data_IF_265874465252
#
_entry.id   IF_265874465252
#
_cell.length_a   1.000
_cell.length_b   1.000
_cell.length_c   1.000
_cell.angle_alpha   90.00
_cell.angle_beta   90.00
_cell.angle_gamma   90.00
#
_symmetry.space_group_name_H-M   'P 1'
#
loop_
_entity.id
_entity.type
_entity.pdbx_description
1 polymer ?
#
# COMPACT_ATOMS: atom_id res chain seq x y z
N UNK A 1 29.86 -3.94 63.22
CA UNK A 1 30.96 -2.34 62.65
C UNK A 1 30.63 -1.46 61.69
N UNK A 2 29.43 -0.69 61.99
CA UNK A 2 29.61 0.58 61.80
C UNK A 2 30.65 1.42 60.52
N UNK A 3 29.82 2.44 60.19
CA UNK A 3 29.36 4.09 60.73
C UNK A 3 28.99 4.42 59.29
N UNK A 4 27.56 5.14 59.28
CA UNK A 4 27.21 5.99 59.24
C UNK A 4 27.80 7.26 57.86
N UNK A 5 26.89 7.74 57.54
CA UNK A 5 26.17 8.76 57.66
C UNK A 5 26.97 10.43 56.88
N UNK A 6 26.39 10.43 56.11
CA UNK A 6 26.31 12.21 55.75
C UNK A 6 25.34 12.76 54.87
N UNK A 7 24.25 13.51 55.38
CA UNK A 7 23.54 14.39 54.63
C UNK A 7 24.32 15.84 54.62
N UNK A 8 24.12 16.13 53.36
CA UNK A 8 24.29 17.38 53.00
C UNK A 8 23.15 18.06 51.89
N UNK A 9 22.28 19.23 52.82
CA UNK A 9 21.63 20.02 51.87
C UNK A 9 21.78 21.27 51.94
N UNK A 10 21.19 21.70 50.28
CA UNK A 10 21.87 22.92 50.04
C UNK A 10 20.65 23.27 48.93
N UNK A 11 19.43 23.66 49.01
CA UNK A 11 18.89 24.75 48.98
C UNK A 11 19.24 26.03 47.32
N UNK A 12 17.56 25.89 47.05
CA UNK A 12 17.19 27.06 46.78
C UNK A 12 17.66 27.23 45.13
N UNK A 13 17.30 27.73 44.09
CA UNK A 13 17.58 28.85 43.49
C UNK A 13 16.34 28.68 41.84
N UNK A 14 15.31 29.16 42.61
CA UNK A 14 14.21 29.07 40.93
C UNK A 14 15.01 30.18 40.14
N UNK A 15 15.28 30.14 39.10
CA UNK A 15 14.66 31.00 38.09
C UNK A 15 14.18 30.59 36.93
N UNK A 16 12.77 30.95 36.38
CA UNK A 16 12.52 31.62 34.86
C UNK A 16 12.19 30.64 33.76
N UNK A 17 11.12 30.23 34.27
CA UNK A 17 10.20 29.40 32.72
C UNK A 17 10.11 30.95 31.82
N UNK A 18 10.54 31.31 30.94
CA UNK A 18 9.81 31.85 30.18
C UNK A 18 11.10 32.40 28.78
N UNK A 19 11.01 31.13 27.59
CA UNK A 19 11.10 31.39 26.43
C UNK A 19 11.05 30.37 25.77
N UNK A 20 9.73 30.52 25.38
CA UNK A 20 9.06 29.56 24.14
C UNK A 20 9.54 30.31 23.24
N UNK A 21 10.63 30.10 22.61
CA UNK A 21 11.16 30.49 21.26
C UNK A 21 9.64 30.00 20.32
N UNK A 22 9.01 31.12 20.17
CA UNK A 22 7.99 31.06 18.64
C UNK A 22 9.04 30.88 17.55
N UNK A 23 8.68 29.44 17.01
CA UNK A 23 9.32 28.61 15.67
C UNK A 23 7.78 29.64 14.92
N UNK A 24 8.34 30.43 14.50
CA UNK A 24 7.57 31.18 12.97
C UNK A 24 7.28 30.40 12.16
N UNK A 25 5.97 29.73 12.08
CA UNK A 25 5.41 29.11 10.97
C UNK A 25 5.31 30.13 9.74
N UNK A 26 6.84 30.08 9.13
CA UNK A 26 6.42 30.68 7.70
C UNK A 26 5.79 29.63 6.91
N UNK A 27 4.17 29.40 6.69
CA UNK A 27 3.79 28.82 5.62
C UNK A 27 3.94 29.91 4.59
N UNK A 28 4.96 29.90 4.09
CA UNK A 28 5.58 30.37 2.41
C UNK A 28 4.11 29.53 1.04
N UNK A 29 3.11 29.73 1.56
CA UNK A 29 2.26 29.45 0.46
C UNK A 29 2.48 30.56 -0.56
N UNK A 30 3.58 29.71 -1.43
CA UNK A 30 3.41 30.14 -2.66
C UNK A 30 2.21 29.55 -3.10
N UNK A 31 1.45 30.87 -3.36
CA UNK A 31 0.34 30.65 -4.36
C UNK A 31 1.24 30.49 -6.11
N UNK A 32 0.85 29.27 -6.19
CA UNK A 32 1.88 28.96 -7.83
C UNK A 32 0.26 29.63 -8.34
N UNK A 33 0.41 30.68 -8.94
CA UNK A 33 -0.21 31.76 -9.41
C UNK A 33 -0.36 30.90 -11.04
N UNK A 34 -1.41 30.15 -11.10
CA UNK A 34 -2.18 29.65 -12.23
C UNK A 34 -1.62 30.40 -13.38
N UNK A 35 -0.70 29.91 -14.05
CA UNK A 35 -0.63 31.24 -15.32
C UNK A 35 -1.36 31.26 -16.45
N UNK A 36 -2.35 31.98 -16.27
CA UNK A 36 -3.50 32.33 -17.00
C UNK A 36 -2.91 33.55 -17.62
N UNK A 37 -1.67 34.00 -16.76
CA UNK A 37 -0.82 35.29 -17.61
C UNK A 37 -0.78 35.04 -18.90
N UNK A 38 0.03 33.95 -19.67
CA UNK A 38 0.47 34.34 -20.88
C UNK A 38 -0.95 34.57 -22.15
N UNK A 39 -1.95 34.52 -22.00
CA UNK A 39 -3.09 34.16 -22.74
C UNK A 39 -4.15 35.29 -22.20
N UNK A 40 -3.84 36.34 -21.66
CA UNK A 40 -4.62 37.17 -21.22
C UNK A 40 -3.54 38.50 -21.66
N UNK A 41 -2.45 38.56 -21.37
CA UNK A 41 -1.32 39.21 -22.28
C UNK A 41 -1.14 39.12 -23.59
N UNK A 42 -1.22 38.03 -24.36
CA UNK A 42 -1.64 37.69 -25.80
C UNK A 42 -2.73 38.63 -26.11
N UNK A 43 -3.87 38.30 -25.68
CA UNK A 43 -5.23 38.75 -26.37
C UNK A 43 -5.17 40.37 -25.90
N UNK A 44 -4.47 41.40 -25.14
CA UNK A 44 -3.64 42.24 -24.86
C UNK A 44 -3.20 42.90 -26.13
N UNK A 45 -1.86 41.97 -26.26
CA UNK A 45 -1.07 42.17 -27.52
C UNK A 45 -1.71 42.28 -28.64
N UNK A 46 -2.49 41.56 -28.88
CA UNK A 46 -3.28 41.49 -30.10
C UNK A 46 -4.46 42.06 -30.45
N UNK A 47 -5.12 42.70 -29.45
CA UNK A 47 -5.74 44.40 -29.65
C UNK A 47 -5.13 44.91 -29.69
N UNK A 48 -3.91 45.26 -28.98
CA UNK A 48 -3.04 46.76 -29.32
C UNK A 48 -2.80 46.57 -30.90
N UNK A 49 -1.82 44.93 -31.40
CA UNK A 49 -1.63 45.23 -32.52
C UNK A 49 -2.96 45.80 -33.49
N UNK A 50 -4.17 44.75 -33.59
CA UNK A 50 -4.97 45.09 -34.30
C UNK A 50 -5.62 47.42 -34.28
N UNK A 51 -5.12 47.54 -32.98
CA UNK A 51 -5.45 48.89 -33.24
C UNK A 51 -4.38 49.85 -33.92
N UNK A 52 -3.19 49.48 -34.04
CA UNK A 52 -1.66 50.16 -34.40
C UNK A 52 -1.59 49.28 -35.95
N UNK A 53 -2.14 48.73 -36.74
CA UNK A 53 -1.89 47.90 -37.96
C UNK A 53 -2.12 49.07 -38.92
N UNK A 54 -1.20 48.82 -39.68
CA UNK A 54 -0.93 49.85 -40.91
C UNK A 54 -1.94 48.78 -42.21
N UNK A 55 -2.96 49.01 -42.97
CA UNK A 55 -3.74 48.39 -43.60
C UNK A 55 -2.64 47.77 -45.05
N UNK A 56 -1.61 48.43 -44.77
CA UNK A 56 -0.45 48.28 -46.19
C UNK A 56 0.23 46.99 -45.81
N UNK A 57 0.51 46.65 -44.70
CA UNK A 57 1.45 45.57 -44.54
C UNK A 57 1.57 45.07 -43.21
N UNK A 58 0.31 43.41 -43.05
CA UNK A 58 -0.07 43.18 -41.67
C UNK A 58 1.34 41.98 -41.46
N UNK A 59 1.51 42.77 -40.30
CA UNK A 59 2.81 41.75 -39.70
C UNK A 59 2.27 39.93 -39.63
N UNK A 60 3.04 39.00 -39.64
CA UNK A 60 2.67 37.69 -40.04
C UNK A 60 2.29 37.25 -37.91
N UNK A 61 1.27 37.18 -37.78
CA UNK A 61 1.42 36.34 -36.77
C UNK A 61 0.92 35.33 -36.20
N UNK A 62 1.17 34.61 -37.49
CA UNK A 62 1.00 32.86 -37.66
C UNK A 62 1.93 32.32 -36.88
N UNK A 63 3.30 32.63 -36.47
CA UNK A 63 4.25 31.86 -35.95
C UNK A 63 4.07 32.10 -34.36
N UNK A 64 3.76 33.15 -34.05
CA UNK A 64 2.96 33.55 -32.22
C UNK A 64 1.83 32.79 -32.43
N UNK A 65 1.14 32.57 -33.38
CA UNK A 65 -0.49 31.98 -32.69
C UNK A 65 -0.55 30.44 -32.54
N UNK A 66 0.82 29.99 -33.66
CA UNK A 66 1.46 28.51 -33.42
C UNK A 66 2.47 27.90 -32.17
N UNK A 67 3.03 29.09 -31.37
CA UNK A 67 4.13 28.89 -30.48
C UNK A 67 2.52 29.14 -29.25
N UNK A 68 1.52 29.44 -29.31
CA UNK A 68 0.71 29.71 -27.91
C UNK A 68 -0.22 28.55 -28.34
N UNK A 69 -0.76 27.94 -29.44
CA UNK A 69 -1.57 26.63 -29.65
C UNK A 69 -0.64 25.83 -28.92
N UNK A 70 1.12 25.70 -28.89
CA UNK A 70 1.59 24.64 -28.22
C UNK A 70 2.09 24.80 -27.21
N UNK A 71 1.93 26.09 -26.65
CA UNK A 71 1.80 26.05 -25.61
C UNK A 71 0.84 25.90 -24.10
N UNK A 72 -0.72 26.18 -24.93
CA UNK A 72 -1.54 25.66 -24.61
C UNK A 72 -2.07 24.48 -24.28
N UNK A 73 -1.32 23.71 -25.94
CA UNK A 73 -1.29 22.17 -25.42
C UNK A 73 -0.88 21.52 -23.80
N UNK A 74 0.14 21.92 -24.27
CA UNK A 74 1.47 21.61 -23.54
C UNK A 74 0.89 21.76 -21.69
N UNK A 75 0.16 23.10 -21.75
CA UNK A 75 -0.73 23.39 -20.30
C UNK A 75 -1.67 22.52 -20.07
N UNK A 76 -2.35 22.30 -21.29
CA UNK A 76 -3.52 21.61 -20.84
C UNK A 76 -2.97 19.65 -20.53
N UNK A 77 -1.53 19.51 -21.01
CA UNK A 77 -1.10 17.86 -20.76
C UNK A 77 -0.99 18.05 -19.31
N UNK A 78 -0.40 19.14 -18.93
CA UNK A 78 -0.08 19.55 -17.49
C UNK A 78 -0.87 19.27 -16.52
N UNK A 79 -2.21 20.23 -17.08
CA UNK A 79 -3.05 20.11 -16.08
C UNK A 79 -3.72 18.58 -15.87
N UNK A 80 -4.07 18.08 -17.74
CA UNK A 80 -4.28 16.20 -17.47
C UNK A 80 -3.73 15.44 -16.38
N UNK A 81 -2.27 15.66 -16.07
CA UNK A 81 -1.01 15.12 -15.74
C UNK A 81 -1.93 15.59 -13.62
N UNK A 82 -2.17 16.63 -13.49
CA UNK A 82 -2.16 17.13 -12.06
C UNK A 82 -3.38 16.35 -11.62
N UNK A 83 -4.92 16.44 -13.03
CA UNK A 83 -5.78 15.75 -12.58
C UNK A 83 -5.80 14.39 -12.75
N UNK A 84 -5.14 13.81 -12.83
CA UNK A 84 -4.74 12.30 -13.06
C UNK A 84 -4.21 11.72 -11.60
N UNK A 85 -2.98 12.73 -11.30
CA UNK A 85 -2.37 12.27 -10.16
C UNK A 85 -3.48 12.61 -8.77
N UNK A 86 -4.40 13.45 -8.89
CA UNK A 86 -5.62 13.55 -7.90
C UNK A 86 -6.59 12.62 -8.01
N UNK A 87 -6.84 11.46 -9.33
CA UNK A 87 -7.26 10.71 -9.20
C UNK A 87 -6.47 9.50 -8.79
N UNK A 88 -5.57 9.26 -9.12
CA UNK A 88 -5.03 8.61 -8.32
C UNK A 88 -4.52 8.30 -6.84
N UNK A 89 -4.56 9.70 -5.86
CA UNK A 89 -4.89 10.08 -4.92
C UNK A 89 -6.08 9.66 -4.17
N UNK A 90 -6.76 10.27 -4.77
CA UNK A 90 -8.27 9.74 -4.50
C UNK A 90 -8.28 7.95 -4.61
N UNK A 91 -8.05 7.04 -5.43
CA UNK A 91 -8.10 5.60 -5.18
C UNK A 91 -7.16 5.27 -3.83
N UNK A 92 -6.25 5.62 -3.65
CA UNK A 92 -5.40 5.33 -2.51
C UNK A 92 -6.52 5.53 -1.78
N UNK A 93 -7.06 6.92 -1.12
CA UNK A 93 -7.67 7.51 0.11
C UNK A 93 -8.91 6.56 0.03
N UNK A 94 -9.55 5.80 -1.31
CA UNK A 94 -10.61 5.02 -1.33
C UNK A 94 -10.14 3.16 -0.74
N UNK A 95 -8.81 2.83 -1.03
CA UNK A 95 -8.66 1.77 -0.55
C UNK A 95 -8.16 1.43 0.84
N UNK A 96 -7.99 2.86 1.51
CA UNK A 96 -7.89 2.90 2.78
C UNK A 96 -8.85 2.88 3.56
N UNK A 97 -10.16 3.66 2.96
CA UNK A 97 -10.94 3.81 3.41
C UNK A 97 -11.94 1.62 3.90
N UNK A 98 -11.83 1.76 2.63
CA UNK A 98 -12.03 -0.11 1.94
C UNK A 98 -11.52 -1.46 3.29
N UNK A 99 -10.14 -0.85 2.99
CA UNK A 99 -9.02 -1.53 4.51
C UNK A 99 -9.70 -1.49 6.26
N UNK A 100 -9.66 -0.06 6.04
CA UNK A 100 -10.30 0.25 7.50
C UNK A 100 -11.62 -0.81 7.64
N UNK A 101 -12.44 -1.19 6.63
CA UNK A 101 -14.05 -1.63 6.62
C UNK A 101 -13.49 -3.11 7.39
N UNK A 102 -12.61 -3.49 7.11
CA UNK A 102 -11.81 -5.09 7.18
C UNK A 102 -11.56 -5.33 8.49
N UNK A 103 -11.33 -4.61 9.78
CA UNK A 103 -11.12 -4.81 10.44
C UNK A 103 -12.01 -5.25 11.93
N UNK A 104 -11.42 -6.50 12.28
CA UNK A 104 -12.56 -7.68 12.83
C UNK A 104 -13.69 -8.74 12.56
N UNK A 105 -13.23 -8.41 10.70
CA UNK A 105 -13.85 -9.69 9.60
C UNK A 105 -12.87 -10.60 9.06
N UNK A 106 -13.18 -11.45 9.28
CA UNK A 106 -12.18 -12.50 8.96
C UNK A 106 -11.92 -12.69 7.46
N UNK A 107 -11.25 -12.79 6.61
CA UNK A 107 -10.18 -12.40 5.18
C UNK A 107 -9.92 -13.67 5.23
N UNK A 108 -9.50 -14.23 3.47
CA UNK A 108 -8.97 -15.10 3.20
C UNK A 108 -8.23 -13.65 2.41
N UNK A 109 -6.79 -13.93 1.85
CA UNK A 109 -5.48 -13.16 1.62
C UNK A 109 -4.34 -13.83 0.76
N UNK A 110 -3.70 -13.72 -0.75
CA UNK A 110 -2.94 -14.48 -0.92
C UNK A 110 -1.94 -14.47 0.03
N UNK A 111 -1.11 -15.77 0.40
CA UNK A 111 0.17 -15.49 0.84
C UNK A 111 0.72 -17.47 1.56
N UNK A 112 1.31 -17.35 1.96
CA UNK A 112 2.12 -19.01 2.76
C UNK A 112 2.66 -18.50 4.10
N UNK A 113 2.35 -17.46 4.81
CA UNK A 113 2.54 -17.53 6.18
C UNK A 113 1.60 -17.54 6.86
N UNK A 114 2.12 -18.14 8.31
CA UNK A 114 1.00 -18.88 9.05
C UNK A 114 1.87 -18.36 10.64
N UNK A 115 0.76 -18.23 11.70
CA UNK A 115 1.31 -18.34 12.95
C UNK A 115 0.54 -19.24 13.56
N UNK A 116 1.42 -20.24 14.58
CA UNK A 116 1.38 -20.99 14.70
C UNK A 116 0.98 -21.09 16.76
N UNK A 117 -0.09 -21.72 16.81
CA UNK A 117 0.10 -21.73 18.52
C UNK A 117 -0.63 -22.82 19.34
N UNK A 118 -0.27 -23.83 18.52
CA UNK A 118 -0.46 -25.41 18.69
C UNK A 118 -1.73 -25.43 18.48
N UNK A 119 -2.76 -24.41 18.36
CA UNK A 119 -3.88 -25.38 17.70
C UNK A 119 -3.57 -25.61 16.24
N UNK A 120 -4.41 -26.55 16.18
CA UNK A 120 -4.86 -27.23 14.21
C UNK A 120 -5.11 -26.23 13.29
N UNK A 121 -4.31 -25.74 12.48
CA UNK A 121 -4.73 -24.76 11.35
C UNK A 121 -5.05 -25.70 10.10
N UNK A 122 -6.30 -25.04 9.21
CA UNK A 122 -6.84 -25.35 7.78
C UNK A 122 -5.62 -24.53 6.63
N UNK A 123 -5.13 -25.23 5.79
CA UNK A 123 -4.06 -24.61 4.78
C UNK A 123 -5.18 -24.69 3.76
N UNK A 124 -5.07 -23.92 3.19
CA UNK A 124 -5.67 -23.40 2.22
C UNK A 124 -5.20 -23.05 0.81
N UNK A 125 -5.46 -23.58 -0.30
CA UNK A 125 -4.86 -23.33 -1.74
C UNK A 125 -5.92 -23.52 -2.63
N UNK A 126 -5.00 -23.31 -3.68
CA UNK A 126 -5.84 -23.41 -5.23
C UNK A 126 -5.22 -23.82 -6.33
N UNK A 127 -5.70 -24.89 -6.92
CA UNK A 127 -5.19 -25.39 -7.82
C UNK A 127 -5.52 -24.92 -9.20
N UNK A 128 -4.89 -24.09 -10.39
CA UNK A 128 -5.13 -24.11 -11.38
C UNK A 128 -5.54 -25.26 -12.62
N UNK A 129 -5.57 -26.06 -12.01
CA UNK A 129 -5.90 -27.71 -12.91
C UNK A 129 -6.22 -28.60 -11.72
N UNK A 130 -7.25 -29.89 -12.41
CA UNK A 130 -6.97 -31.19 -11.25
C UNK A 130 -5.76 -31.52 -11.46
N UNK A 131 -5.07 -31.73 -10.07
CA UNK A 131 -3.97 -32.58 -9.86
C UNK A 131 -4.60 -34.31 -9.20
N UNK A 132 -3.37 -34.93 -9.77
CA UNK A 132 -3.21 -36.39 -9.44
C UNK A 132 -2.76 -36.29 -7.93
N UNK A 133 -1.12 -35.77 -7.92
CA UNK A 133 -0.81 -35.94 -6.50
C UNK A 133 -0.73 -34.69 -6.35
N UNK A 134 -0.15 -34.28 -4.50
CA UNK A 134 0.10 -32.82 -4.60
C UNK A 134 1.07 -33.03 -3.26
N UNK A 135 1.67 -32.27 -2.53
CA UNK A 135 2.78 -32.28 -1.73
C UNK A 135 2.62 -31.16 -0.99
N UNK A 136 1.89 -30.82 0.27
CA UNK A 136 2.03 -29.51 1.06
C UNK A 136 3.15 -29.63 2.05
N UNK A 137 4.42 -28.60 1.42
CA UNK A 137 5.47 -29.28 2.64
C UNK A 137 5.27 -27.17 3.44
N UNK A 138 5.79 -27.50 4.75
CA UNK A 138 5.69 -26.65 5.92
C UNK A 138 7.26 -26.55 6.29
N UNK A 139 7.46 -25.04 6.35
CA UNK A 139 8.51 -24.74 6.66
C UNK A 139 8.77 -24.04 8.28
N UNK A 140 9.63 -23.59 9.18
CA UNK A 140 9.64 -22.86 10.13
C UNK A 140 10.56 -21.35 9.33
N UNK A 141 10.86 -20.28 10.39
CA UNK A 141 11.06 -19.23 9.96
C UNK A 141 12.55 -19.27 9.45
N UNK A 142 13.44 -20.13 10.18
CA UNK A 142 14.48 -20.66 9.40
C UNK A 142 14.84 -21.15 7.94
N UNK A 143 13.58 -21.53 7.37
CA UNK A 143 12.96 -22.21 6.04
C UNK A 143 13.93 -23.70 6.26
N UNK A 144 13.86 -23.93 7.37
CA UNK A 144 13.97 -25.66 7.65
C UNK A 144 12.59 -26.26 7.35
N UNK A 145 12.46 -27.26 6.89
CA UNK A 145 11.21 -28.44 6.71
C UNK A 145 11.12 -28.76 7.89
N UNK A 146 9.67 -28.60 8.28
CA UNK A 146 8.78 -29.03 9.63
C UNK A 146 8.36 -30.41 9.21
N UNK A 147 7.29 -29.88 8.35
CA UNK A 147 6.48 -31.16 7.99
C UNK A 147 6.22 -31.18 6.55
N UNK A 148 5.89 -32.44 6.10
CA UNK A 148 5.22 -32.66 4.75
C UNK A 148 4.38 -33.60 4.62
N UNK A 149 2.64 -32.84 4.32
CA UNK A 149 1.54 -34.01 4.27
C UNK A 149 0.98 -34.33 2.53
N UNK A 150 1.03 -35.15 2.66
CA UNK A 150 0.67 -35.53 1.02
C UNK A 150 -0.44 -35.17 0.94
N UNK A 151 -1.04 -34.95 -0.25
CA UNK A 151 -2.12 -34.83 -0.55
C UNK A 151 -2.76 -35.81 -1.99
N UNK A 152 -3.84 -36.42 -1.85
CA UNK A 152 -4.24 -37.25 -2.77
C UNK A 152 -4.85 -36.41 -3.67
N UNK A 153 -5.73 -37.01 -5.31
CA UNK A 153 -6.44 -36.08 -5.99
C UNK A 153 -6.93 -35.11 -5.63
N UNK A 154 -6.90 -34.12 -6.21
CA UNK A 154 -7.87 -32.78 -5.90
C UNK A 154 -8.41 -31.95 -7.29
N UNK A 155 -9.46 -31.88 -7.26
CA UNK A 155 -9.93 -30.77 -7.77
C UNK A 155 -9.42 -29.27 -8.79
N UNK A 156 -9.56 -28.72 -9.44
CA UNK A 156 -9.36 -27.50 -10.51
C UNK A 156 -10.10 -26.58 -9.32
N UNK A 157 -9.72 -25.24 -8.42
CA UNK A 157 -10.07 -24.25 -7.58
C UNK A 157 -9.71 -24.43 -6.25
N UNK A 158 -10.42 -24.44 -5.26
CA UNK A 158 -9.96 -24.49 -3.87
C UNK A 158 -9.90 -25.77 -3.09
N UNK A 159 -9.24 -25.85 -2.57
CA UNK A 159 -8.52 -27.12 -1.83
C UNK A 159 -8.02 -26.50 -0.35
N UNK A 160 -8.42 -27.20 0.58
CA UNK A 160 -7.64 -27.26 1.91
C UNK A 160 -7.26 -28.67 2.18
N UNK A 161 -6.83 -28.62 3.57
CA UNK A 161 -5.89 -29.47 4.35
C UNK A 161 -5.85 -29.12 5.89
N UNK A 162 -5.53 -29.97 6.62
CA UNK A 162 -5.71 -29.59 8.29
C UNK A 162 -4.36 -30.27 8.70
N UNK A 163 -3.72 -29.53 9.39
CA UNK A 163 -2.64 -29.35 10.11
C UNK A 163 -2.60 -29.34 11.15
N UNK A 164 -2.33 -30.79 12.02
CA UNK A 164 -1.94 -30.60 13.48
C UNK A 164 -1.01 -30.43 13.86
N UNK A 165 -0.81 -29.20 14.60
CA UNK A 165 0.34 -28.49 14.87
C UNK A 165 0.50 -28.92 16.33
N UNK A 166 0.25 -29.74 17.49
CA UNK A 166 0.39 -30.20 18.57
C UNK A 166 1.85 -30.62 18.58
N UNK A 167 2.64 -30.00 19.63
CA UNK A 167 3.18 -29.75 20.21
C UNK A 167 4.79 -29.20 19.31
N UNK A 168 4.18 -28.39 17.99
CA UNK A 168 5.08 -27.59 17.61
C UNK A 168 5.13 -26.05 18.20
N UNK A 169 6.50 -25.80 18.07
CA UNK A 169 6.58 -24.46 18.82
C UNK A 169 5.91 -23.52 18.27
N UNK A 170 5.56 -22.63 19.36
CA UNK A 170 4.51 -21.19 18.30
C UNK A 170 5.40 -20.60 17.78
N UNK A 171 5.21 -19.57 16.85
CA UNK A 171 5.39 -18.39 15.82
C UNK A 171 5.33 -18.69 14.32
N UNK A 172 6.01 -18.22 13.51
CA UNK A 172 5.83 -18.29 12.04
C UNK A 172 5.93 -19.38 11.75
N UNK A 173 5.17 -19.80 10.50
CA UNK A 173 5.60 -20.78 9.85
C UNK A 173 5.47 -20.37 8.25
N UNK A 174 5.92 -21.38 7.37
CA UNK A 174 5.56 -20.95 5.96
C UNK A 174 4.97 -22.12 5.39
N UNK A 175 4.04 -22.48 4.48
CA UNK A 175 3.89 -23.39 3.73
C UNK A 175 3.93 -23.30 2.26
N UNK A 176 4.40 -24.61 1.14
CA UNK A 176 4.59 -24.25 -0.29
C UNK A 176 3.41 -25.39 -0.39
N UNK A 177 2.75 -25.58 -1.34
CA UNK A 177 2.18 -26.84 -2.39
C UNK A 177 2.21 -27.10 -3.43
N UNK A 178 2.67 -28.44 -3.73
CA UNK A 178 3.38 -28.91 -4.72
C UNK A 178 2.57 -29.95 -5.41
N UNK A 179 1.98 -29.62 -6.67
CA UNK A 179 0.74 -30.63 -7.46
C UNK A 179 1.06 -31.32 -8.86
N UNK A 180 0.70 -32.29 -9.61
CA UNK A 180 0.72 -32.80 -10.81
C UNK A 180 -0.21 -33.51 -11.05
N UNK A 181 -0.44 -32.55 -12.90
CA UNK A 181 -1.72 -33.60 -12.66
C UNK A 181 -1.56 -35.27 -13.54
N UNK A 182 -2.63 -35.38 -14.42
CA UNK A 182 -2.37 -37.09 -14.45
C UNK A 182 -1.66 -37.62 -15.45
N UNK A 183 -0.87 -36.44 -16.50
CA UNK A 183 0.51 -36.59 -16.98
C UNK A 183 1.97 -36.59 -16.62
N UNK A 184 1.82 -36.34 -15.22
CA UNK A 184 3.09 -36.18 -14.20
C UNK A 184 3.34 -34.49 -14.51
N UNK A 185 2.81 -33.68 -15.04
CA UNK A 185 3.55 -32.84 -15.21
C UNK A 185 2.92 -31.05 -14.10
N UNK A 186 3.60 -30.92 -13.74
CA UNK A 186 3.67 -29.51 -12.86
C UNK A 186 2.50 -28.36 -12.92
N UNK A 187 1.60 -28.86 -11.55
CA UNK A 187 0.05 -27.77 -11.88
C UNK A 187 0.66 -26.48 -11.34
N UNK A 188 0.54 -24.84 -11.60
CA UNK A 188 0.46 -24.22 -10.88
C UNK A 188 -0.30 -24.41 -9.17
N UNK A 189 0.05 -23.69 -7.90
CA UNK A 189 -0.41 -23.78 -7.25
C UNK A 189 -0.50 -22.42 -6.24
N UNK A 190 -1.59 -21.57 -5.93
CA UNK A 190 -1.66 -20.72 -5.16
C UNK A 190 -2.13 -21.02 -3.84
N UNK A 191 -1.69 -20.20 -2.59
CA UNK A 191 -1.53 -20.93 -1.24
C UNK A 191 -2.29 -19.00 -0.71
N UNK A 192 -3.30 -19.61 0.36
CA UNK A 192 -3.72 -18.73 1.09
C UNK A 192 -3.87 -18.38 2.06
N UNK A 193 -4.01 -17.36 2.97
CA UNK A 193 -3.94 -17.00 4.73
C UNK A 193 -5.37 -16.28 5.14
N UNK A 194 -6.17 -17.13 6.02
CA UNK A 194 -7.43 -16.66 6.79
C UNK A 194 -6.76 -16.45 7.81
N UNK A 195 -7.94 -15.22 8.49
CA UNK A 195 -7.99 -14.79 9.76
C UNK A 195 -8.65 -13.69 9.87
N UNK A 196 -8.66 -13.16 11.47
CA UNK A 196 -9.60 -11.98 11.26
C UNK A 196 -8.72 -10.64 11.38
N UNK A 197 -8.87 -9.75 10.80
CA UNK A 197 -7.81 -8.59 10.76
C UNK A 197 -8.31 -7.88 12.18
N UNK A 198 -6.98 -7.71 12.17
CA UNK A 198 -6.19 -7.00 13.63
C UNK A 198 -6.09 -5.69 13.54
N UNK A 199 -5.77 -5.51 12.43
CA UNK A 199 -5.02 -3.92 12.20
C UNK A 199 -5.31 -3.59 10.51
N UNK A 200 -4.50 -2.47 10.10
CA UNK A 200 -4.59 -2.17 8.89
C UNK A 200 -3.09 -0.68 9.49
N UNK A 201 -2.30 -1.02 8.12
CA UNK A 201 -0.96 0.02 8.28
C UNK A 201 -1.33 0.79 6.73
N UNK A 202 -0.40 1.67 6.29
CA UNK A 202 -0.45 2.83 5.75
C UNK A 202 0.98 3.10 5.66
N UNK A 203 1.73 2.37 4.60
CA UNK A 203 3.11 2.47 4.09
C UNK A 203 3.54 3.84 2.40
N UNK A 204 3.26 4.30 2.78
CA UNK A 204 3.70 5.18 1.37
C UNK A 204 3.18 4.96 0.11
N UNK A 205 1.80 4.82 0.72
CA UNK A 205 0.19 4.79 -0.33
C UNK A 205 -0.28 3.24 -0.77
N UNK A 206 0.83 2.35 0.09
CA UNK A 206 0.59 1.27 0.14
C UNK A 206 -0.39 0.79 1.40
N UNK A 207 -1.61 -0.22 1.42
CA UNK A 207 -1.99 -0.15 2.47
C UNK A 207 -1.99 -1.95 2.83
N UNK A 208 -1.52 -2.26 3.82
CA UNK A 208 -1.32 -4.01 4.41
C UNK A 208 -2.68 -3.39 5.57
N UNK A 209 -2.77 -5.13 5.37
CA UNK A 209 -3.96 -5.62 6.67
C UNK A 209 -2.92 -6.69 7.78
N UNK A 210 -3.56 -6.37 8.58
CA UNK A 210 -2.52 -7.23 9.92
C UNK A 210 -3.88 -8.64 10.09
N UNK A 211 -3.36 -9.77 9.77
CA UNK A 211 -4.13 -11.17 10.50
C UNK A 211 -3.12 -11.53 11.62
N UNK A 212 -3.48 -11.07 12.77
CA UNK A 212 -2.80 -11.42 14.03
C UNK A 212 -1.47 -10.52 14.05
N UNK A 213 -0.22 -11.07 14.01
CA UNK A 213 1.00 -10.99 13.32
C UNK A 213 1.34 -11.09 12.15
N UNK A 214 0.81 -11.95 10.86
CA UNK A 214 1.09 -11.36 9.53
C UNK A 214 0.59 -10.36 9.00
N UNK A 215 1.76 -9.80 8.13
CA UNK A 215 0.99 -8.42 7.24
C UNK A 215 1.04 -8.75 6.01
N UNK A 216 -0.25 -8.98 5.69
CA UNK A 216 -0.30 -8.82 4.34
C UNK A 216 -1.48 -7.33 3.27
N UNK A 217 -0.47 -7.42 1.80
CA UNK A 217 -0.62 -6.27 1.55
C UNK A 217 -2.68 -6.65 0.86
N UNK A 218 -3.16 -5.46 1.15
CA UNK A 218 -4.53 -5.52 1.01
C UNK A 218 -5.10 -5.84 -0.51
N UNK A 219 -4.00 -5.92 -1.78
CA UNK A 219 -4.03 -5.90 -2.70
C UNK A 219 -4.26 -7.50 -3.00
N UNK A 220 -3.98 -8.79 -2.30
CA UNK A 220 -4.13 -9.57 -1.97
C UNK A 220 -5.03 -10.33 -1.31
N UNK A 221 -6.26 -9.22 -0.63
CA UNK A 221 -7.13 -9.94 -0.19
C UNK A 221 -8.00 -10.51 -1.54
N UNK A 222 -8.84 -12.09 -1.42
CA UNK A 222 -9.39 -12.56 -2.33
C UNK A 222 -10.51 -12.50 -1.86
N UNK A 223 -11.31 -12.88 -0.60
CA UNK A 223 -12.77 -12.78 -0.33
C UNK A 223 -12.67 -12.17 1.43
N UNK A 224 -13.79 -11.79 1.50
CA UNK A 224 -14.09 -11.37 2.97
C UNK A 224 -14.95 -12.56 3.35
N UNK A 225 -14.77 -12.82 4.98
CA UNK A 225 -15.60 -14.33 5.21
C UNK A 225 -16.34 -13.51 6.28
N UNK A 226 -17.96 -13.63 5.93
CA UNK A 226 -18.84 -12.95 6.70
C UNK A 226 -18.83 -13.82 8.08
N UNK A 227 -18.20 -13.43 8.94
CA UNK A 227 -18.69 -14.03 10.03
C UNK A 227 -19.73 -14.66 10.76
N UNK A 228 -20.23 -15.51 11.05
CA UNK A 228 -21.55 -15.72 11.58
C UNK A 228 -21.73 -15.51 12.87
#
# INVERSE_FOLDING_TARGET
MVESASLRKGTSGGQDMSSVASVGNGSSTGTIQKNTLGKDEFFQMLIAQLKHQDPLNPMDGTDFTAQLAQFSSLEQLSNMNASLETVAAHQVFANQIEAVSLIGKEIAAQGDVMEIDGTPVTLIYSAAENISKGTVSIYNSSGSLVKKIEVGSQQQGLNSVQWDCSGIESGSYYFAVEGTNLQGESVNMDTYVTGTVTGVTFNGGSVHIQIGDVDVPFKDVVSVVSGT
#
